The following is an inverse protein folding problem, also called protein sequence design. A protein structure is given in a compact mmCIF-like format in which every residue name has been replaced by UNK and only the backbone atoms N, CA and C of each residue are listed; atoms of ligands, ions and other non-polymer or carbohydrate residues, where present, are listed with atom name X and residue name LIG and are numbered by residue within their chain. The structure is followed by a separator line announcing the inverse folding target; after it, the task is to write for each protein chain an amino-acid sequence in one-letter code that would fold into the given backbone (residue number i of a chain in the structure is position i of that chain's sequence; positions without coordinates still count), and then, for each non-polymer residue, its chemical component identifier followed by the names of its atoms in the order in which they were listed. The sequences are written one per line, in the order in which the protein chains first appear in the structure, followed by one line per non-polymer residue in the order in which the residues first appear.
data_IF_537491584353
#
_entry.id   IF_537491584353
#
_cell.length_a   1.000
_cell.length_b   1.000
_cell.length_c   1.000
_cell.angle_alpha   90.00
_cell.angle_beta   90.00
_cell.angle_gamma   90.00
#
_symmetry.space_group_name_H-M   'P 1'
#
loop_
_entity.id
_entity.type
_entity.pdbx_description
1 polymer ?
#
# COMPACT_ATOMS: atom_id res chain seq x y z
N UNK A 1 6.40 8.80 -39.26
CA UNK A 1 5.44 7.78 -38.45
C UNK A 1 6.71 7.36 -37.33
N UNK A 2 7.29 8.06 -36.58
CA UNK A 2 8.32 7.65 -35.82
C UNK A 2 8.72 8.21 -34.15
N UNK A 3 7.43 7.23 -33.53
CA UNK A 3 7.52 7.24 -31.96
C UNK A 3 8.67 6.37 -31.85
N UNK A 4 9.38 7.61 -31.86
CA UNK A 4 10.49 7.02 -30.88
C UNK A 4 10.32 7.63 -29.22
N UNK A 5 9.72 6.11 -28.62
CA UNK A 5 9.67 5.85 -27.39
C UNK A 5 11.24 6.56 -27.28
N UNK A 6 11.70 7.41 -26.54
CA UNK A 6 12.66 7.80 -25.71
C UNK A 6 12.57 6.53 -24.70
N UNK A 7 13.71 5.42 -24.98
CA UNK A 7 14.06 4.82 -23.68
C UNK A 7 15.29 6.03 -22.56
N UNK A 8 13.85 6.76 -22.07
CA UNK A 8 14.70 7.23 -20.55
C UNK A 8 15.75 6.26 -20.48
N UNK A 9 17.09 6.92 -20.28
CA UNK A 9 17.94 6.04 -20.01
C UNK A 9 17.99 6.09 -18.52
N UNK A 10 17.91 4.88 -17.69
CA UNK A 10 17.77 4.95 -16.56
C UNK A 10 19.11 5.49 -15.93
N UNK A 11 19.60 6.53 -15.16
CA UNK A 11 20.46 6.99 -14.60
C UNK A 11 20.82 6.44 -13.56
N UNK A 12 21.21 5.17 -13.64
CA UNK A 12 21.71 4.23 -12.80
C UNK A 12 22.87 5.01 -11.25
N UNK A 13 22.97 6.35 -11.28
CA UNK A 13 23.93 7.16 -10.19
C UNK A 13 22.99 7.45 -9.63
N UNK A 14 21.30 7.88 -10.00
CA UNK A 14 20.73 8.80 -9.11
C UNK A 14 19.83 7.56 -8.23
N UNK A 15 19.66 6.06 -9.05
CA UNK A 15 19.06 4.93 -9.14
C UNK A 15 19.92 4.13 -7.76
N UNK A 16 21.00 4.36 -7.79
CA UNK A 16 21.84 3.83 -6.59
C UNK A 16 21.93 4.80 -5.38
N UNK A 17 21.60 6.06 -5.51
CA UNK A 17 21.87 7.28 -4.31
C UNK A 17 20.20 6.76 -3.84
N UNK A 18 19.08 7.02 -4.67
CA UNK A 18 17.35 6.65 -4.00
C UNK A 18 17.74 5.39 -3.21
N UNK A 19 18.11 4.33 -3.70
CA UNK A 19 18.14 2.64 -3.02
C UNK A 19 19.52 3.21 -2.07
N UNK A 20 19.94 3.81 -2.11
CA UNK A 20 21.40 3.94 -0.48
C UNK A 20 20.42 4.60 0.38
N UNK A 21 19.67 5.82 -0.37
CA UNK A 21 19.17 6.37 0.98
C UNK A 21 17.64 5.54 1.60
N UNK A 22 17.17 4.59 0.72
CA UNK A 22 16.24 4.02 1.05
C UNK A 22 16.14 2.69 1.91
N UNK A 23 17.65 2.38 1.74
CA UNK A 23 18.28 1.14 2.85
C UNK A 23 18.54 1.73 4.09
N UNK A 24 19.42 2.89 4.15
CA UNK A 24 19.43 3.54 5.25
C UNK A 24 18.57 3.73 6.05
N UNK A 25 17.17 4.56 5.84
CA UNK A 25 16.26 4.87 6.34
C UNK A 25 15.55 3.74 7.16
N UNK A 26 15.80 2.32 6.29
CA UNK A 26 15.25 1.03 6.71
C UNK A 26 16.13 0.46 7.94
N UNK A 27 17.31 0.93 7.97
CA UNK A 27 18.43 0.50 8.86
C UNK A 27 18.19 0.86 10.09
N UNK A 28 18.09 2.01 9.80
CA UNK A 28 17.90 3.50 10.63
C UNK A 28 16.72 2.69 11.68
N UNK A 29 15.77 2.40 11.30
CA UNK A 29 14.80 2.34 12.24
C UNK A 29 14.43 0.67 12.31
N UNK A 30 14.92 -0.47 11.78
CA UNK A 30 15.02 -1.79 12.16
C UNK A 30 16.21 -1.45 13.50
N UNK A 31 17.34 -0.80 13.35
CA UNK A 31 18.06 -0.63 14.59
C UNK A 31 17.46 0.13 15.66
N UNK A 32 16.42 1.08 15.53
CA UNK A 32 15.45 1.29 16.58
C UNK A 32 14.14 0.48 17.45
N UNK A 33 14.08 -0.23 16.64
CA UNK A 33 13.09 -1.21 16.89
C UNK A 33 13.34 -2.40 16.17
N UNK A 34 13.82 -3.54 16.77
CA UNK A 34 14.46 -4.66 16.00
C UNK A 34 12.95 -5.51 16.42
N UNK A 35 12.57 -5.57 17.02
CA UNK A 35 11.16 -6.50 17.04
C UNK A 35 10.00 -5.87 16.40
N UNK A 36 9.51 -4.81 16.46
CA UNK A 36 8.83 -4.08 15.45
C UNK A 36 7.62 -4.20 16.32
N UNK A 37 7.92 -3.23 17.59
CA UNK A 37 6.74 -2.64 18.68
C UNK A 37 6.45 -1.64 18.60
N UNK A 38 7.06 -0.82 17.90
CA UNK A 38 6.80 0.78 17.90
C UNK A 38 7.20 1.16 16.64
N UNK A 39 7.95 1.91 16.02
CA UNK A 39 8.61 2.59 14.71
C UNK A 39 8.43 2.02 13.69
N UNK A 40 9.20 0.75 13.91
CA UNK A 40 9.09 -0.19 12.56
C UNK A 40 7.63 -0.53 11.73
N UNK A 41 7.23 -0.66 12.77
CA UNK A 41 5.86 -0.85 12.17
C UNK A 41 5.05 0.32 10.79
N UNK A 42 6.24 1.33 10.81
CA UNK A 42 5.66 2.90 9.90
C UNK A 42 6.24 2.08 8.76
N UNK A 43 6.91 1.13 8.32
CA UNK A 43 7.39 0.16 7.59
C UNK A 43 6.48 -0.86 6.50
N UNK A 44 5.26 -0.75 6.87
CA UNK A 44 4.20 -0.87 6.87
C UNK A 44 2.79 -0.75 6.08
N UNK A 45 3.19 1.03 6.11
CA UNK A 45 2.05 1.06 4.76
C UNK A 45 2.05 0.68 3.86
N UNK A 46 0.65 0.16 3.38
CA UNK A 46 0.13 -0.46 1.88
C UNK A 46 0.53 -1.64 1.84
N UNK A 47 0.81 -2.32 2.82
CA UNK A 47 1.16 -3.90 3.50
C UNK A 47 0.06 -4.32 3.71
N UNK A 48 -0.91 -3.99 5.10
CA UNK A 48 -1.93 -4.96 5.08
C UNK A 48 -2.82 -5.04 4.09
N UNK A 49 -3.30 -4.07 2.83
CA UNK A 49 -4.05 -4.76 1.79
C UNK A 49 -3.36 -5.02 0.97
N UNK A 50 -1.81 -4.67 0.47
CA UNK A 50 -0.82 -5.41 -0.21
C UNK A 50 -0.87 -7.02 -0.20
N UNK A 51 -0.58 -7.22 0.72
CA UNK A 51 -1.15 -8.87 1.56
C UNK A 51 -2.17 -9.63 0.84
N UNK A 52 -2.99 -8.67 0.97
CA UNK A 52 -4.52 -9.20 0.69
C UNK A 52 -4.84 -9.29 -0.21
N UNK A 53 -4.15 -8.29 -1.37
CA UNK A 53 -4.20 -8.62 -3.33
C UNK A 53 -3.16 -9.01 -3.41
N UNK A 54 -1.87 -9.89 -2.77
CA UNK A 54 -1.11 -10.79 -3.16
C UNK A 54 -1.35 -11.96 -2.90
N UNK A 55 -1.92 -12.43 -1.91
CA UNK A 55 -2.78 -13.98 -1.47
C UNK A 55 -3.90 -13.69 -2.73
N UNK A 56 -4.36 -13.32 -2.67
CA UNK A 56 -5.81 -13.18 -4.03
C UNK A 56 -4.80 -13.30 -5.28
N UNK A 57 -3.92 -13.01 -5.70
CA UNK A 57 -3.40 -13.27 -6.63
C UNK A 57 -2.96 -14.59 -7.15
N UNK A 58 -2.08 -14.91 -6.01
CA UNK A 58 -1.71 -16.21 -5.64
C UNK A 58 -2.94 -17.14 -5.66
N UNK A 59 -3.91 -17.19 -5.71
CA UNK A 59 -5.72 -18.50 -5.01
C UNK A 59 -5.57 -18.23 -6.70
N UNK A 60 -5.75 -17.03 -7.54
CA UNK A 60 -6.13 -17.01 -9.05
C UNK A 60 -5.47 -17.28 -10.05
N UNK A 61 -4.05 -18.07 -9.39
CA UNK A 61 -3.05 -17.98 -10.25
C UNK A 61 -2.54 -17.38 -11.40
N UNK A 62 -2.41 -15.95 -10.78
CA UNK A 62 -2.13 -14.76 -11.33
C UNK A 62 -1.06 -14.36 -10.75
N UNK A 63 -0.03 -14.34 -10.03
CA UNK A 63 0.82 -14.03 -9.19
C UNK A 63 1.45 -13.13 -9.55
N UNK A 64 1.45 -11.57 -8.75
CA UNK A 64 1.78 -10.53 -8.83
C UNK A 64 3.26 -10.09 -8.23
N UNK A 65 3.96 -9.19 -8.47
CA UNK A 65 5.16 -8.71 -7.71
C UNK A 65 5.07 -7.85 -6.15
N UNK A 66 5.27 -8.32 -5.21
CA UNK A 66 5.17 -7.53 -3.77
C UNK A 66 4.85 -5.95 -3.68
N UNK A 67 6.30 -6.08 -4.58
CA UNK A 67 6.03 -4.07 -4.53
C UNK A 67 4.64 -3.39 -5.65
N UNK A 68 4.65 -3.70 -6.19
CA UNK A 68 3.13 -3.70 -6.73
C UNK A 68 2.23 -3.88 -5.66
N UNK A 69 2.06 -5.37 -5.37
CA UNK A 69 0.72 -5.49 -4.79
C UNK A 69 0.49 -4.27 -3.40
N UNK A 70 1.91 -3.94 -2.63
CA UNK A 70 2.27 -2.61 -1.81
C UNK A 70 1.52 -1.55 -2.03
N UNK A 71 2.13 -0.81 -3.64
CA UNK A 71 1.60 0.20 -4.30
C UNK A 71 0.40 0.26 -4.52
N UNK A 72 -0.53 -0.87 -4.62
CA UNK A 72 -1.81 -0.94 -4.88
C UNK A 72 -2.47 -0.59 -3.30
N UNK A 73 -2.19 -1.56 -2.77
CA UNK A 73 -2.18 -1.27 -1.04
C UNK A 73 -2.30 -0.07 -0.48
N UNK A 74 -1.33 0.68 -0.82
CA UNK A 74 -1.25 2.05 -0.33
C UNK A 74 -2.35 3.37 -1.17
N UNK A 75 -2.88 3.19 -2.05
CA UNK A 75 -4.05 3.81 -2.71
C UNK A 75 -5.15 3.30 -1.98
N UNK A 76 -5.44 2.10 -1.10
CA UNK A 76 -6.32 2.11 -0.20
C UNK A 76 -6.20 2.61 1.14
N UNK A 77 -4.46 2.41 1.72
CA UNK A 77 -4.68 3.07 3.21
C UNK A 77 -4.73 4.31 3.14
N UNK A 78 -4.17 4.97 1.73
CA UNK A 78 -4.37 6.54 1.55
C UNK A 78 -5.61 7.29 1.72
N UNK A 79 -6.74 6.21 1.30
CA UNK A 79 -8.23 6.85 1.73
C UNK A 79 -8.67 6.25 3.38
N UNK A 80 -8.06 5.36 3.71
CA UNK A 80 -8.32 5.34 5.16
C UNK A 80 -7.85 6.62 6.37
N UNK A 81 -6.18 6.67 5.78
CA UNK A 81 -5.68 8.12 6.18
C UNK A 81 -6.64 9.40 5.71
N UNK A 82 -6.70 9.62 4.88
CA UNK A 82 -7.74 10.82 4.69
C UNK A 82 -8.82 10.60 5.26
N UNK A 83 -9.58 9.26 5.58
CA UNK A 83 -10.81 9.15 6.57
C UNK A 83 -10.92 9.43 8.10
N UNK A 84 -9.57 8.78 8.58
CA UNK A 84 -9.32 8.34 9.86
C UNK A 84 -8.61 9.15 10.50
N UNK A 85 -6.98 9.80 9.81
CA UNK A 85 -6.44 10.68 10.30
C UNK A 85 -5.95 12.15 9.81
N UNK A 86 -6.95 12.15 9.14
CA UNK A 86 -6.92 13.73 7.33
C UNK A 86 -5.88 13.70 6.87
N UNK A 87 -5.46 12.71 6.48
CA UNK A 87 -3.96 13.18 5.30
C UNK A 87 -4.79 13.71 4.23
N UNK A 88 -4.10 14.78 3.79
CA UNK A 88 -4.71 15.99 2.95
C UNK A 88 -5.20 15.24 1.12
N UNK A 89 -6.22 15.04 1.41
CA UNK A 89 -7.03 14.79 0.06
C UNK A 89 -6.14 15.27 -1.61
N UNK A 90 -5.46 16.82 -1.68
CA UNK A 90 -4.86 16.20 -3.00
C UNK A 90 -3.27 15.69 -2.70
N UNK A 91 -2.60 15.57 -1.48
CA UNK A 91 -1.37 14.48 -1.65
C UNK A 91 -2.09 13.29 -1.73
N UNK A 92 -3.27 12.79 -1.72
CA UNK A 92 -3.70 11.48 -1.71
C UNK A 92 -4.18 11.14 -3.31
N UNK A 93 -4.53 12.54 -4.10
CA UNK A 93 -5.20 12.07 -5.20
C UNK A 93 -3.72 12.42 -6.03
N UNK A 94 -2.59 13.15 -5.93
CA UNK A 94 -1.45 12.89 -6.23
C UNK A 94 -0.71 11.53 -6.56
N UNK A 95 -0.92 10.74 -5.31
CA UNK A 95 -0.22 9.87 -5.00
C UNK A 95 -0.89 8.59 -5.66
N UNK A 96 -1.94 8.55 -5.53
CA UNK A 96 -3.23 7.43 -6.23
C UNK A 96 -2.41 7.69 -7.94
N UNK A 97 -2.74 8.97 -8.73
CA UNK A 97 -2.17 8.99 -9.95
C UNK A 97 -1.25 8.33 -10.15
N UNK A 98 -0.12 8.65 -9.40
CA UNK A 98 1.33 7.84 -9.60
C UNK A 98 0.98 6.54 -9.40
N UNK A 99 0.82 5.86 -9.16
CA UNK A 99 -0.02 5.00 -8.72
C UNK A 99 -0.51 3.46 -9.94
N UNK A 100 -1.26 4.39 -10.46
CA UNK A 100 -1.96 4.39 -11.33
C UNK A 100 -1.27 4.13 -12.89
N UNK A 101 -0.63 5.23 -12.99
CA UNK A 101 0.11 5.45 -14.10
C UNK A 101 1.61 4.35 -14.23
N UNK A 102 1.73 4.01 -13.33
CA UNK A 102 3.38 3.62 -13.34
C UNK A 102 3.73 2.02 -12.32
N UNK A 103 2.30 1.58 -11.50
CA UNK A 103 2.28 0.25 -11.37
C UNK A 103 0.66 -0.40 -12.16
N UNK A 104 0.00 0.25 -12.87
CA UNK A 104 -1.28 0.13 -13.39
C UNK A 104 -2.21 -0.05 -12.16
N UNK A 105 -3.10 -1.44 -12.25
CA UNK A 105 -4.18 -1.70 -11.64
C UNK A 105 -3.90 -3.07 -10.92
N UNK A 106 -4.62 -3.40 -10.11
CA UNK A 106 -4.93 -4.93 -9.73
C UNK A 106 -6.55 -5.11 -10.18
N UNK A 107 -7.08 -5.74 -10.47
CA UNK A 107 -8.39 -5.80 -10.89
C UNK A 107 -9.39 -7.06 -9.85
N UNK A 108 -10.40 -6.72 -9.32
CA UNK A 108 -11.24 -7.61 -8.91
C UNK A 108 -12.74 -7.10 -8.62
N UNK A 109 -13.66 -7.77 -8.35
CA UNK A 109 -15.10 -7.61 -8.50
C UNK A 109 -15.28 -7.65 -6.84
N UNK A 110 -16.93 -6.99 -6.82
CA UNK A 110 -17.29 -6.67 -4.95
C UNK A 110 -17.41 -8.54 -4.56
N UNK A 111 -17.59 -8.81 -5.35
CA UNK A 111 -17.68 -10.58 -4.76
C UNK A 111 -16.43 -10.93 -3.75
N UNK A 112 -15.39 -10.30 -4.06
CA UNK A 112 -13.91 -10.71 -3.64
C UNK A 112 -14.47 -10.13 -2.40
N UNK A 113 -14.60 -8.97 -2.12
CA UNK A 113 -14.31 -7.87 -0.75
C UNK A 113 -14.50 -9.30 0.43
N UNK A 114 -15.55 -10.35 0.80
CA UNK A 114 -15.58 -10.84 2.00
C UNK A 114 -13.78 -11.94 1.83
N UNK A 115 -13.89 -12.33 0.76
CA UNK A 115 -12.11 -12.92 0.84
C UNK A 115 -10.87 -12.51 0.91
N UNK A 116 -11.10 -11.02 0.47
CA UNK A 116 -9.56 -9.97 0.81
C UNK A 116 -10.19 -9.68 2.29
N UNK A 117 -11.34 -9.43 2.62
CA UNK A 117 -10.96 -9.35 4.47
C UNK A 117 -10.60 -10.69 4.91
N UNK A 118 -11.17 -11.59 4.76
CA UNK A 118 -10.75 -12.39 5.08
C UNK A 118 -8.64 -13.10 5.24
N UNK A 119 -8.28 -12.34 3.99
CA UNK A 119 -7.13 -12.47 3.90
C UNK A 119 -6.31 -11.39 5.09
N UNK A 120 -6.68 -10.13 4.90
CA UNK A 120 -6.34 -9.12 5.83
C UNK A 120 -6.87 -9.62 7.66
N UNK A 121 -7.80 -10.00 8.04
CA UNK A 121 -8.03 -10.70 9.18
C UNK A 121 -6.86 -11.78 9.41
N UNK A 122 -6.40 -12.50 8.73
CA UNK A 122 -5.23 -14.36 8.93
C UNK A 122 -4.22 -13.80 8.61
N UNK A 123 -3.69 -12.10 7.81
CA UNK A 123 -2.32 -11.43 8.09
C UNK A 123 -1.64 -12.09 9.77
N UNK A 124 -0.02 -12.62 9.60
CA UNK A 124 0.38 -12.64 11.09
C UNK A 124 0.27 -11.35 11.66
N UNK A 125 0.23 -10.16 11.48
CA UNK A 125 0.40 -8.74 11.95
C UNK A 125 -1.03 -8.36 13.05
N UNK A 126 -2.00 -9.28 12.46
CA UNK A 126 -3.49 -8.97 13.46
C UNK A 126 -3.75 -9.77 14.80
N UNK A 127 -3.68 -9.20 15.72
CA UNK A 127 -4.22 -10.00 17.03
C UNK A 127 -5.41 -10.13 17.20
N UNK A 128 -6.10 -11.18 17.29
CA UNK A 128 -7.38 -10.98 17.90
C UNK A 128 -8.92 -10.79 16.98
N UNK A 129 -8.55 -11.08 15.45
CA UNK A 129 -9.44 -10.50 14.39
C UNK A 129 -9.21 -9.35 14.66
N UNK A 130 -8.56 -8.27 14.78
CA UNK A 130 -8.67 -6.73 14.84
C UNK A 130 -7.44 -6.51 13.83
N UNK A 131 -7.68 -6.01 12.45
CA UNK A 131 -6.93 -5.92 11.21
C UNK A 131 -6.94 -4.51 11.64
N UNK A 132 -4.97 -4.36 11.74
CA UNK A 132 -3.89 -3.55 11.90
C UNK A 132 -3.22 -2.62 10.57
N UNK A 133 -3.41 -1.30 10.83
CA UNK A 133 -3.08 -0.27 9.92
C UNK A 133 -2.03 0.55 10.08
N UNK A 134 -1.23 0.74 9.39
CA UNK A 134 -0.14 2.08 9.23
C UNK A 134 -1.01 2.98 8.51
N UNK A 135 -1.13 4.22 9.16
CA UNK A 135 -2.03 4.83 8.04
C UNK A 135 -0.97 6.15 8.57
N UNK A 136 -0.85 7.40 7.86
CA UNK A 136 -0.34 8.69 7.76
C UNK A 136 -1.49 10.03 8.01
N UNK A 137 -0.92 10.75 8.43
CA UNK A 137 -2.16 11.88 9.25
C UNK A 137 -1.08 12.73 8.09
N UNK A 138 0.26 13.21 7.61
CA UNK A 138 1.18 13.75 6.71
C UNK A 138 2.59 12.86 5.90
N UNK A 139 2.66 13.56 4.93
CA UNK A 139 3.90 13.07 4.23
C UNK A 139 4.55 13.09 6.16
N UNK A 140 5.86 11.86 6.30
CA UNK A 140 6.39 11.76 7.54
C UNK A 140 5.79 12.00 8.50
N UNK A 141 4.63 11.58 8.77
CA UNK A 141 3.84 12.12 10.09
C UNK A 141 2.74 10.46 9.83
N UNK A 142 3.51 9.51 10.56
CA UNK A 142 2.51 8.17 10.42
C UNK A 142 1.82 7.61 11.99
N UNK A 143 0.62 7.50 11.88
CA UNK A 143 -0.34 6.92 12.69
C UNK A 143 -0.03 5.19 12.60
N UNK A 144 0.49 4.42 13.52
CA UNK A 144 0.90 2.92 13.88
C UNK A 144 -0.91 2.79 14.75
N UNK A 145 -0.77 1.65 14.49
CA UNK A 145 -1.74 0.65 15.19
C UNK A 145 -3.14 1.16 14.67
N UNK A 146 -4.01 1.85 13.73
CA UNK A 146 -4.85 2.07 13.39
C UNK A 146 -5.68 1.12 13.05
N UNK A 147 -7.19 0.86 13.24
CA UNK A 147 -8.13 0.06 13.40
C UNK A 147 -9.12 0.62 12.26
N UNK A 148 -10.19 -0.42 11.13
CA UNK A 148 -11.07 -0.34 10.72
C UNK A 148 -12.56 -1.37 10.63
N UNK A 149 -13.28 -0.83 10.68
CA UNK A 149 -14.52 -2.33 10.71
C UNK A 149 -14.63 -2.50 9.51
N UNK A 150 -15.52 -3.18 9.74
CA UNK A 150 -15.64 -4.52 7.78
C UNK A 150 -16.33 -3.28 7.04
N UNK A 151 -17.56 -2.61 7.72
CA UNK A 151 -17.80 -1.85 6.41
C UNK A 151 -16.99 -0.52 5.71
N UNK A 152 -16.02 0.09 6.82
CA UNK A 152 -15.31 1.05 6.38
C UNK A 152 -13.97 0.61 5.18
N UNK A 153 -13.78 -0.97 5.96
CA UNK A 153 -12.87 -1.47 4.77
C UNK A 153 -13.52 -2.12 3.56
N UNK A 154 -14.79 -2.20 3.44
CA UNK A 154 -15.67 -2.35 1.69
C UNK A 154 -15.27 -1.33 1.59
N UNK A 155 -15.89 0.09 2.02
CA UNK A 155 -15.95 1.25 1.57
C UNK A 155 -14.21 1.92 1.12
N UNK A 156 -13.64 1.11 1.86
CA UNK A 156 -11.93 1.48 1.36
C UNK A 156 -11.71 0.58 -0.56
N UNK A 157 -12.51 -0.37 -0.36
CA UNK A 157 -12.49 -1.12 -1.65
C UNK A 157 -13.09 -0.59 -2.65
N UNK A 158 -14.24 -0.06 -2.42
CA UNK A 158 -15.50 0.39 -3.43
C UNK A 158 -14.45 2.02 -4.13
N UNK A 159 -13.84 2.45 -3.38
CA UNK A 159 -13.23 3.35 -3.07
C UNK A 159 -12.05 3.27 -4.26
N UNK A 160 -11.03 2.12 -3.96
CA UNK A 160 -9.95 1.83 -4.82
C UNK A 160 -10.73 1.54 -5.97
N UNK A 161 -11.61 0.36 -6.55
CA UNK A 161 -12.29 0.05 -7.77
C UNK A 161 -12.63 1.49 -8.41
N UNK A 162 -13.04 2.84 -8.20
CA UNK A 162 -14.01 3.39 -8.64
C UNK A 162 -12.81 4.53 -8.95
N UNK A 163 -11.59 4.44 -8.29
CA UNK A 163 -10.44 5.41 -8.58
C UNK A 163 -9.34 4.42 -9.67
N UNK A 164 -9.81 3.43 -9.47
CA UNK A 164 -8.94 2.84 -10.76
C UNK A 164 -9.81 2.43 -12.10
N UNK A 165 -11.25 2.52 -11.75
CA UNK A 165 -11.89 2.47 -12.98
C UNK A 165 -12.65 1.12 -13.33
N UNK A 166 -12.71 -0.15 -12.42
CA UNK A 166 -13.31 -1.11 -12.67
C UNK A 166 -14.33 -1.74 -11.67
#
# INVERSE_FOLDING_TARGET
LGDVYKRQSIDYAALKQLVGQSVQVKEDIVEQDPFEHGIRKALNLGHTVGHAFESMALAENRPVLHGYAVAWGIVCELYLSHLKVGFPKEKMRQTIQFIKDNYGIFTFDCKKYDQLYAFMTHDKKNTSGTINFTLLKDIGDICINQTADKDTIFEMLDFYRECMGI
#
